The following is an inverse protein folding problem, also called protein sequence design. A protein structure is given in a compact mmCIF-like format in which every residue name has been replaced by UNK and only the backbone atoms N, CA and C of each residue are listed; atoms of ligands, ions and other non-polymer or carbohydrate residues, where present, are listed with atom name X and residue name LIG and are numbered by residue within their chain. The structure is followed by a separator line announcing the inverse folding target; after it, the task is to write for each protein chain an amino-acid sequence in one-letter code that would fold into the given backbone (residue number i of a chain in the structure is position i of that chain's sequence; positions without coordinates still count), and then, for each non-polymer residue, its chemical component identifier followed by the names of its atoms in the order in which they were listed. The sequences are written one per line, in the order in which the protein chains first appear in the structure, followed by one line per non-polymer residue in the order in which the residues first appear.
data_IF_875036136326
#
_entry.id   IF_875036136326
#
_cell.length_a   1.000
_cell.length_b   1.000
_cell.length_c   1.000
_cell.angle_alpha   90.00
_cell.angle_beta   90.00
_cell.angle_gamma   90.00
#
_symmetry.space_group_name_H-M   'P 1'
#
loop_
_entity.id
_entity.type
_entity.pdbx_description
1 polymer ?
#
# COMPACT_ATOMS: atom_id res chain seq x y z
N UNK A 1 8.20 11.45 -2.77
CA UNK A 1 6.91 10.23 -3.53
C UNK A 1 5.41 10.98 -4.31
N UNK A 2 5.35 10.74 -4.88
CA UNK A 2 3.90 11.61 -5.57
C UNK A 2 2.86 9.83 -5.63
N UNK A 3 1.36 10.21 -4.92
CA UNK A 3 0.82 9.33 -5.05
C UNK A 3 -0.60 10.34 -6.18
N UNK A 4 -1.60 9.06 -7.10
CA UNK A 4 -2.48 9.85 -7.71
C UNK A 4 -3.50 9.06 -7.00
N UNK A 5 -4.09 10.09 -6.32
CA UNK A 5 -5.60 9.56 -5.44
C UNK A 5 -6.59 9.23 -6.33
N UNK A 6 -6.78 9.65 -7.54
CA UNK A 6 -7.74 8.97 -8.63
C UNK A 6 -7.37 7.75 -8.84
N UNK A 7 -6.29 7.49 -9.54
CA UNK A 7 -6.14 5.63 -9.80
C UNK A 7 -6.39 5.01 -8.66
N UNK A 8 -5.93 5.68 -7.74
CA UNK A 8 -6.15 4.70 -6.33
C UNK A 8 -7.47 4.19 -5.98
N UNK A 9 -8.51 5.62 -6.29
CA UNK A 9 -9.79 5.38 -5.90
C UNK A 9 -10.33 4.14 -7.21
N UNK A 10 -10.19 4.31 -8.52
CA UNK A 10 -10.83 3.02 -9.71
C UNK A 10 -10.15 2.27 -9.07
N UNK A 11 -9.12 1.72 -8.59
CA UNK A 11 -8.64 0.59 -7.84
C UNK A 11 -8.62 0.01 -6.91
N UNK A 12 -9.67 0.48 -6.04
CA UNK A 12 -10.42 -0.03 -4.79
C UNK A 12 -11.58 -0.83 -5.08
N UNK A 13 -12.57 -0.71 -6.01
CA UNK A 13 -13.10 -1.44 -6.87
C UNK A 13 -13.27 -2.73 -7.48
N UNK A 14 -12.07 -2.82 -8.13
CA UNK A 14 -11.50 -3.85 -9.21
C UNK A 14 -11.36 -5.21 -8.56
N UNK A 15 -11.65 -5.97 -9.30
CA UNK A 15 -10.97 -7.12 -8.48
C UNK A 15 -9.29 -7.64 -8.64
N UNK A 16 -8.89 -8.29 -7.58
CA UNK A 16 -7.15 -8.61 -7.93
C UNK A 16 -6.71 -8.92 -8.83
N UNK A 17 -7.42 -9.48 -10.00
CA UNK A 17 -6.70 -9.95 -11.57
C UNK A 17 -6.96 -8.60 -12.28
N UNK A 18 -7.45 -8.04 -12.37
CA UNK A 18 -8.14 -6.94 -12.90
C UNK A 18 -7.18 -5.60 -12.27
N UNK A 19 -7.10 -5.40 -11.11
CA UNK A 19 -6.24 -4.01 -10.80
C UNK A 19 -4.71 -4.43 -11.10
N UNK A 20 -4.09 -5.78 -11.21
CA UNK A 20 -2.63 -6.46 -11.27
C UNK A 20 -2.47 -5.89 -13.36
N UNK A 21 -4.20 -5.94 -13.71
CA UNK A 21 -3.39 -6.05 -15.22
C UNK A 21 -3.30 -4.56 -15.38
N UNK A 22 -4.58 -3.72 -14.95
CA UNK A 22 -4.33 -1.93 -15.32
C UNK A 22 -3.25 -1.33 -14.61
N UNK A 23 -2.91 -1.71 -13.68
CA UNK A 23 -1.33 -1.30 -12.75
C UNK A 23 -0.05 -2.02 -14.29
N UNK A 24 -0.15 -3.06 -14.42
CA UNK A 24 0.87 -3.45 -15.44
C UNK A 24 0.74 -2.50 -16.95
N UNK A 25 -0.68 -2.60 -17.32
CA UNK A 25 -1.02 -1.73 -18.66
C UNK A 25 -0.51 0.15 -18.43
N UNK A 26 -0.36 0.60 -17.38
CA UNK A 26 -0.13 2.05 -16.75
C UNK A 26 1.34 1.97 -17.12
N UNK A 27 1.99 1.11 -16.00
CA UNK A 27 3.72 0.86 -15.96
C UNK A 27 4.18 0.98 -17.51
N UNK A 28 3.47 0.21 -18.35
CA UNK A 28 4.21 0.43 -19.69
C UNK A 28 4.15 2.03 -20.52
N UNK A 29 2.36 2.18 -20.45
CA UNK A 29 2.28 3.54 -21.17
C UNK A 29 3.27 4.31 -20.74
N UNK A 30 3.06 4.74 -19.09
CA UNK A 30 3.93 5.63 -18.63
C UNK A 30 5.73 5.46 -18.82
N UNK A 31 6.10 4.36 -19.20
CA UNK A 31 7.23 3.63 -19.01
C UNK A 31 8.02 3.98 -17.88
N UNK A 32 7.44 3.77 -16.92
CA UNK A 32 7.39 3.30 -15.01
C UNK A 32 8.28 2.13 -14.85
N UNK A 33 9.03 1.68 -14.00
CA UNK A 33 8.92 0.46 -13.78
C UNK A 33 7.95 0.41 -12.20
N UNK A 34 7.97 1.48 -11.72
CA UNK A 34 6.36 1.36 -10.10
C UNK A 34 5.75 2.53 -10.17
N UNK A 35 4.59 2.16 -9.43
CA UNK A 35 3.78 3.54 -9.13
C UNK A 35 3.70 3.62 -7.80
N UNK A 36 3.79 4.46 -7.17
CA UNK A 36 3.88 4.33 -5.50
C UNK A 36 2.12 4.31 -5.43
N UNK A 37 2.28 3.21 -3.96
CA UNK A 37 0.87 3.11 -4.00
C UNK A 37 0.44 4.14 -2.75
N UNK A 38 -1.07 3.82 -2.19
CA UNK A 38 -1.29 4.68 -0.69
C UNK A 38 -0.76 3.53 0.25
N UNK A 39 -0.53 2.39 0.30
CA UNK A 39 0.20 1.70 1.31
C UNK A 39 1.36 1.77 1.57
N UNK A 40 1.99 2.60 0.41
CA UNK A 40 3.78 2.92 0.52
C UNK A 40 3.88 4.57 1.49
N UNK A 41 2.65 5.01 1.14
CA UNK A 41 2.04 6.57 1.56
C UNK A 41 1.91 6.38 3.33
N UNK A 42 1.06 5.32 3.51
CA UNK A 42 1.05 5.16 4.81
C UNK A 42 1.93 4.45 5.48
N UNK A 43 2.77 3.48 5.29
CA UNK A 43 4.35 2.94 5.49
C UNK A 43 5.17 4.11 5.88
N UNK A 44 5.17 4.42 4.79
CA UNK A 44 6.31 5.79 5.23
C UNK A 44 5.81 7.26 5.83
N UNK A 45 4.34 7.32 6.59
CA UNK A 45 3.43 8.56 7.23
C UNK A 45 3.98 7.70 8.53
N UNK A 46 3.52 6.29 8.76
CA UNK A 46 4.01 5.76 9.68
C UNK A 46 5.36 5.87 10.44
N UNK A 47 6.64 5.40 9.49
CA UNK A 47 7.85 5.72 9.72
C UNK A 47 7.99 6.90 10.38
N UNK A 48 7.10 7.94 9.65
CA UNK A 48 8.02 9.26 9.78
C UNK A 48 7.33 9.81 11.09
N UNK A 49 6.33 9.60 11.51
CA UNK A 49 5.84 9.95 12.97
C UNK A 49 6.53 8.98 14.02
N UNK A 50 7.51 8.55 13.60
CA UNK A 50 8.65 7.30 14.36
C UNK A 50 7.44 6.57 15.47
N UNK A 51 6.83 5.66 14.73
CA UNK A 51 6.25 4.36 15.05
C UNK A 51 6.62 3.05 14.21
N UNK A 52 6.35 2.01 15.14
CA UNK A 52 7.11 0.69 15.06
C UNK A 52 5.49 0.32 15.38
N UNK A 53 5.77 -1.27 14.99
CA UNK A 53 4.60 -2.22 15.68
C UNK A 53 5.50 -3.83 15.89
N UNK A 54 4.65 -4.52 16.83
CA UNK A 54 5.25 -5.70 17.05
C UNK A 54 3.60 -6.38 17.15
N UNK A 55 3.82 -7.83 17.27
CA UNK A 55 2.91 -8.49 16.88
C UNK A 55 2.84 -9.70 18.28
N UNK A 56 1.53 -9.76 18.22
CA UNK A 56 0.76 -10.92 18.90
C UNK A 56 -0.18 -12.05 18.12
N UNK A 57 1.15 -13.60 18.38
CA UNK A 57 -0.08 -14.38 17.61
C UNK A 57 -0.20 -15.53 18.15
N UNK A 58 -1.24 -15.99 18.33
CA UNK A 58 -2.13 -16.83 19.07
C UNK A 58 -2.85 -17.57 17.62
N UNK A 59 -3.50 -19.01 18.46
CA UNK A 59 -4.38 -19.48 17.39
C UNK A 59 -5.74 -18.98 17.13
N UNK A 60 -6.32 -18.39 17.55
CA UNK A 60 -7.40 -17.49 17.60
C UNK A 60 -7.10 -16.04 16.94
N UNK A 61 -5.81 -15.40 16.69
CA UNK A 61 -6.06 -13.74 16.29
C UNK A 61 -4.35 -13.75 16.34
N UNK A 62 -3.70 -12.73 14.73
CA UNK A 62 -2.69 -11.88 14.39
C UNK A 62 -2.80 -11.29 14.66
N UNK A 63 -2.22 -9.77 15.80
CA UNK A 63 -2.71 -9.11 15.65
C UNK A 63 -0.85 -7.98 15.58
N UNK A 64 -1.22 -6.67 14.51
CA UNK A 64 0.18 -5.74 15.03
C UNK A 64 -0.52 -4.54 16.24
N UNK A 65 0.90 -4.62 16.93
CA UNK A 65 0.55 -3.10 18.32
C UNK A 65 1.37 -2.18 17.50
N UNK A 66 0.83 -0.95 17.32
CA UNK A 66 1.71 0.23 17.25
C UNK A 66 1.90 0.71 18.81
N UNK A 67 3.27 0.89 18.73
CA UNK A 67 3.99 1.83 19.68
C UNK A 67 4.61 2.93 18.87
N UNK A 68 5.81 4.03 20.12
CA UNK A 68 6.55 4.63 19.56
C UNK A 68 7.80 3.69 19.45
N UNK A 69 8.56 4.12 18.11
CA UNK A 69 10.15 3.80 18.10
C UNK A 69 11.13 4.33 19.79
#
# INVERSE_FOLDING_TARGET
MIVCAKLESEMMGMEKDEKIQFVSELLEIENIENIPTLDDLITLAFDTVGLMYYFTTGEKETRAWTIKK
#
